data_IF_742363316013
#
_entry.id   IF_742363316013
#
_cell.length_a   1.000
_cell.length_b   1.000
_cell.length_c   1.000
_cell.angle_alpha   90.00
_cell.angle_beta   90.00
_cell.angle_gamma   90.00
#
_symmetry.space_group_name_H-M   'P 1'
#
loop_
_entity.id
_entity.type
_entity.pdbx_description
1 polymer ?
#
# COMPACT_ATOMS: atom_id res chain seq x y z
N UNK A 1 -20.69 47.63 0.75
CA UNK A 1 -21.64 47.08 -0.20
C UNK A 1 -21.72 45.61 0.41
N UNK A 2 -22.95 45.31 1.38
CA UNK A 2 -23.01 44.22 2.01
C UNK A 2 -23.94 42.97 0.68
N UNK A 3 -23.13 42.24 0.48
CA UNK A 3 -23.90 41.13 -0.60
C UNK A 3 -25.10 39.90 0.78
N UNK A 4 -26.13 40.28 0.54
CA UNK A 4 -27.08 39.60 1.32
C UNK A 4 -27.39 38.39 0.36
N UNK A 5 -26.41 37.45 0.59
CA UNK A 5 -26.34 36.06 0.12
C UNK A 5 -28.15 35.30 0.56
N UNK A 6 -28.46 34.68 -0.15
CA UNK A 6 -29.78 33.59 -0.16
C UNK A 6 -28.90 32.39 0.60
N UNK A 7 -29.79 31.24 1.46
CA UNK A 7 -29.38 30.18 1.71
C UNK A 7 -29.04 29.38 0.86
N UNK A 8 -29.60 29.69 -0.42
CA UNK A 8 -29.67 28.99 -1.86
C UNK A 8 -28.49 29.13 -2.76
N UNK A 9 -28.33 30.70 -2.80
CA UNK A 9 -26.80 30.94 -3.08
C UNK A 9 -25.58 30.76 -2.21
N UNK A 10 -25.78 30.63 -1.08
CA UNK A 10 -24.70 30.20 -0.13
C UNK A 10 -24.21 28.92 -0.60
N UNK A 11 -25.38 27.64 -0.69
CA UNK A 11 -25.22 26.23 -1.08
C UNK A 11 -24.75 25.90 -2.77
N UNK A 12 -25.12 27.14 -3.49
CA UNK A 12 -24.62 26.82 -5.03
C UNK A 12 -22.94 27.40 -4.71
N UNK A 13 -22.68 28.38 -4.18
CA UNK A 13 -20.77 28.71 -4.17
C UNK A 13 -20.24 28.00 -3.34
N UNK A 14 -20.83 26.98 -2.36
CA UNK A 14 -20.41 25.88 -1.78
C UNK A 14 -19.94 25.01 -2.88
N UNK A 15 -21.05 24.46 -3.29
CA UNK A 15 -20.82 23.35 -4.66
C UNK A 15 -20.10 23.76 -5.48
N UNK A 16 -19.96 25.02 -6.11
CA UNK A 16 -18.80 25.52 -6.81
C UNK A 16 -17.28 25.76 -6.02
N UNK A 17 -17.41 25.96 -5.18
CA UNK A 17 -15.81 26.09 -4.40
C UNK A 17 -15.86 25.06 -4.01
N UNK A 18 -16.56 24.05 -3.20
CA UNK A 18 -16.37 23.16 -2.76
C UNK A 18 -17.17 21.63 -3.16
N UNK A 19 -16.38 21.56 -4.36
CA UNK A 19 -16.99 20.35 -5.32
C UNK A 19 -17.02 19.11 -4.03
N UNK A 20 -18.40 18.38 -4.71
CA UNK A 20 -18.28 17.07 -3.60
C UNK A 20 -17.61 16.10 -3.88
N UNK A 21 -16.19 16.40 -4.42
CA UNK A 21 -14.99 15.53 -4.64
C UNK A 21 -14.36 16.00 -3.15
N UNK A 22 -14.14 17.11 -2.91
CA UNK A 22 -13.74 17.79 -1.86
C UNK A 22 -13.99 17.65 -0.66
N UNK A 23 -15.45 17.81 -0.81
CA UNK A 23 -16.37 17.21 0.88
C UNK A 23 -15.91 15.76 1.05
N UNK A 24 -15.76 14.85 -0.11
CA UNK A 24 -15.70 13.43 0.04
C UNK A 24 -14.18 13.17 0.96
N UNK A 25 -12.73 14.02 0.32
CA UNK A 25 -12.00 13.84 0.59
C UNK A 25 -11.80 14.75 2.58
N UNK A 26 -12.42 15.77 2.35
CA UNK A 26 -12.40 16.30 3.62
C UNK A 26 -13.38 15.25 4.82
N UNK A 27 -13.85 14.63 4.51
CA UNK A 27 -14.64 13.50 5.53
C UNK A 27 -13.47 12.21 5.53
N UNK A 28 -13.30 12.11 4.37
CA UNK A 28 -12.00 10.77 4.58
C UNK A 28 -10.43 11.48 5.50
N UNK A 29 -9.84 12.17 5.18
CA UNK A 29 -9.25 12.94 5.98
C UNK A 29 -9.62 13.38 7.62
N UNK A 30 -10.47 13.76 8.09
CA UNK A 30 -11.17 13.43 9.25
C UNK A 30 -11.49 12.18 10.16
N UNK A 31 -11.81 11.06 9.44
CA UNK A 31 -11.77 9.90 9.49
C UNK A 31 -10.83 8.82 9.55
N UNK A 32 -9.27 9.61 9.33
CA UNK A 32 -8.30 9.04 9.14
C UNK A 32 -6.94 9.81 9.86
N UNK A 33 -7.52 11.01 10.30
CA UNK A 33 -6.15 12.02 10.52
C UNK A 33 -5.55 11.39 11.86
N UNK A 34 -5.60 10.62 12.42
CA UNK A 34 -4.85 9.55 13.31
C UNK A 34 -4.14 8.92 12.73
N UNK A 35 -4.51 8.00 11.69
CA UNK A 35 -3.25 7.48 10.96
C UNK A 35 -2.37 8.04 9.90
N UNK A 36 -3.30 9.35 9.31
CA UNK A 36 -2.16 9.39 8.67
C UNK A 36 -0.82 10.53 8.76
N UNK A 37 -0.83 10.72 10.37
CA UNK A 37 0.32 11.50 10.90
C UNK A 37 1.10 10.59 12.15
N UNK A 38 0.63 9.64 12.28
CA UNK A 38 1.41 8.31 13.00
C UNK A 38 3.40 8.52 12.84
N UNK A 39 3.82 8.98 11.97
CA UNK A 39 5.02 9.47 12.14
C UNK A 39 5.70 10.48 12.51
N UNK A 40 4.99 11.56 12.91
CA UNK A 40 5.10 12.07 14.17
C UNK A 40 5.04 11.89 15.12
N UNK A 41 4.41 10.91 15.90
CA UNK A 41 4.50 10.38 17.70
C UNK A 41 5.52 9.37 17.51
N UNK A 42 5.66 8.35 16.47
CA UNK A 42 6.71 7.25 16.75
C UNK A 42 7.56 7.48 15.55
N UNK A 43 8.68 7.24 16.22
CA UNK A 43 10.32 7.42 15.21
C UNK A 43 9.99 6.14 14.38
N UNK A 44 11.16 6.48 13.24
CA UNK A 44 11.33 5.05 12.29
C UNK A 44 9.86 4.71 11.60
N UNK A 45 9.08 5.70 11.46
CA UNK A 45 8.04 5.25 10.60
C UNK A 45 7.91 6.62 9.49
N UNK A 46 8.13 6.03 8.38
CA UNK A 46 8.20 7.19 6.93
C UNK A 46 6.82 7.75 7.04
N UNK A 47 6.93 9.11 6.97
CA UNK A 47 6.00 9.59 6.32
C UNK A 47 5.11 9.80 5.16
N UNK A 48 5.45 8.75 4.22
CA UNK A 48 5.16 8.31 3.23
C UNK A 48 4.64 7.06 2.98
N UNK A 49 3.50 6.06 2.14
CA UNK A 49 3.07 4.88 2.11
C UNK A 49 3.76 4.39 1.05
N UNK A 50 4.77 4.35 0.84
CA UNK A 50 5.59 4.00 -0.43
C UNK A 50 5.59 2.19 -0.62
N UNK A 51 5.78 1.64 1.04
CA UNK A 51 6.26 0.12 1.69
C UNK A 51 4.90 -0.36 1.08
N UNK A 52 3.45 0.08 1.52
CA UNK A 52 2.53 -0.39 1.37
C UNK A 52 2.46 -0.40 -0.16
N UNK A 53 2.08 0.71 -0.95
CA UNK A 53 2.05 0.86 -2.09
C UNK A 53 3.20 -0.05 -3.08
N UNK A 54 4.19 -0.54 -2.56
CA UNK A 54 5.17 -1.37 -3.16
C UNK A 54 5.17 -3.22 -3.17
N UNK A 55 4.57 -2.82 -1.92
CA UNK A 55 4.12 -4.43 -1.49
C UNK A 55 2.74 -4.60 -2.43
N UNK A 56 1.77 -3.79 -2.50
CA UNK A 56 0.44 -4.22 -3.17
C UNK A 56 0.76 -4.26 -4.87
N UNK A 57 1.40 -3.20 -5.69
CA UNK A 57 2.43 -3.24 -6.81
C UNK A 57 2.20 -4.78 -7.59
N UNK A 58 2.64 -5.68 -6.71
CA UNK A 58 3.01 -7.02 -7.32
C UNK A 58 1.86 -7.94 -7.83
N UNK A 59 0.55 -7.51 -6.95
CA UNK A 59 -0.88 -7.73 -6.87
C UNK A 59 -1.55 -6.98 -8.22
N UNK A 60 -1.38 -5.76 -8.18
CA UNK A 60 -2.04 -5.26 -9.05
C UNK A 60 -1.24 -4.92 -10.70
N UNK A 61 -0.21 -5.53 -10.59
CA UNK A 61 0.56 -5.98 -12.29
C UNK A 61 -0.18 -7.29 -12.29
N UNK A 62 -0.14 -8.24 -11.44
CA UNK A 62 -0.86 -9.99 -11.67
C UNK A 62 -1.82 -9.64 -12.03
N UNK A 63 -2.89 -8.88 -11.39
CA UNK A 63 -4.34 -8.83 -11.66
C UNK A 63 -4.64 -8.28 -13.69
N UNK A 64 -3.60 -7.02 -13.64
CA UNK A 64 -3.46 -6.82 -14.89
C UNK A 64 -3.20 -8.28 -16.03
N UNK A 65 -2.47 -8.61 -15.76
CA UNK A 65 -1.59 -9.69 -16.87
C UNK A 65 -2.75 -11.05 -16.31
N UNK A 66 -3.21 -11.80 -15.69
CA UNK A 66 -4.21 -12.53 -15.43
C UNK A 66 -5.49 -12.35 -15.45
N UNK A 67 -6.12 -10.87 -15.71
CA UNK A 67 -7.81 -10.92 -15.74
C UNK A 67 -8.36 -10.87 -14.46
N UNK A 68 -8.32 -12.08 -13.80
CA UNK A 68 -8.62 -12.29 -12.93
C UNK A 68 -8.26 -13.49 -11.79
N UNK A 69 -8.18 -13.84 -10.59
CA UNK A 69 -7.56 -15.10 -9.85
C UNK A 69 -8.65 -15.86 -9.39
N UNK A 70 -8.75 -17.11 -9.79
CA UNK A 70 -9.44 -18.17 -9.31
C UNK A 70 -9.67 -18.17 -8.04
N UNK A 71 -10.88 -18.40 -6.77
CA UNK A 71 -10.84 -18.70 -5.61
C UNK A 71 -10.08 -19.59 -5.25
N UNK A 72 -9.91 -20.97 -5.80
CA UNK A 72 -9.36 -22.03 -5.00
C UNK A 72 -7.60 -21.57 -5.15
N UNK A 73 -7.07 -21.00 -6.34
CA UNK A 73 -5.44 -20.84 -6.81
C UNK A 73 -5.08 -19.48 -6.04
N UNK A 74 -5.99 -18.61 -5.37
CA UNK A 74 -5.73 -17.26 -4.96
C UNK A 74 -4.82 -17.54 -3.52
N UNK A 75 -5.11 -18.45 -2.48
CA UNK A 75 -4.54 -18.37 -1.44
C UNK A 75 -3.12 -19.14 -1.42
N UNK A 76 -3.15 -20.09 -2.57
CA UNK A 76 -1.47 -20.39 -2.20
C UNK A 76 -0.91 -19.68 -3.11
N UNK A 77 -1.42 -18.80 -4.29
CA UNK A 77 -0.37 -17.80 -4.79
C UNK A 77 -0.30 -16.57 -4.15
N UNK A 78 -0.72 -16.06 -3.25
CA UNK A 78 -0.82 -15.21 -2.15
C UNK A 78 0.23 -15.20 -1.07
N UNK A 79 0.13 -16.66 -0.90
CA UNK A 79 1.03 -17.35 0.25
C UNK A 79 2.48 -17.08 -0.52
N UNK A 80 2.71 -18.09 -1.90
CA UNK A 80 3.89 -17.62 -2.53
C UNK A 80 4.71 -16.29 -2.83
N UNK A 81 3.73 -15.23 -2.53
CA UNK A 81 3.81 -13.81 -3.14
C UNK A 81 4.56 -13.61 -2.01
N UNK A 82 3.82 -13.76 -0.83
CA UNK A 82 4.48 -13.31 0.61
C UNK A 82 5.71 -13.60 1.27
N UNK A 83 6.05 -14.90 0.60
CA UNK A 83 7.19 -15.79 0.76
C UNK A 83 8.31 -14.67 0.21
N UNK A 84 7.90 -14.48 -1.23
CA UNK A 84 8.80 -14.06 -1.95
C UNK A 84 9.09 -12.80 -1.82
N UNK A 85 8.37 -11.78 -1.28
CA UNK A 85 8.38 -10.53 -0.85
C UNK A 85 9.12 -10.63 0.43
N UNK A 86 9.32 -11.48 1.31
CA UNK A 86 9.58 -11.44 2.71
C UNK A 86 11.32 -11.70 1.85
N UNK A 87 11.12 -12.79 1.47
CA UNK A 87 12.64 -12.74 1.35
C UNK A 87 13.51 -11.81 0.72
N UNK A 88 12.71 -10.89 -0.93
CA UNK A 88 13.34 -9.65 -1.01
C UNK A 88 13.54 -8.41 0.03
N UNK A 89 12.34 -8.39 0.82
CA UNK A 89 12.91 -7.28 1.82
C UNK A 89 14.00 -7.51 2.65
N UNK A 90 14.60 -9.35 3.31
CA UNK A 90 15.65 -9.31 3.87
C UNK A 90 16.47 -9.31 3.46
N UNK A 91 16.92 -9.49 1.36
CA UNK A 91 17.94 -9.53 0.91
C UNK A 91 18.20 -11.06 0.82
N UNK A 92 17.13 -12.15 1.45
CA UNK A 92 17.37 -13.68 0.78
C UNK A 92 17.17 -14.13 -0.54
N UNK A 93 18.25 -15.20 -0.88
CA UNK A 93 17.28 -15.83 -1.88
C UNK A 93 16.36 -17.18 -1.70
N UNK A 94 15.78 -16.69 -2.54
CA UNK A 94 14.06 -17.43 -2.14
C UNK A 94 14.34 -18.82 -2.61
N UNK A 95 15.08 -19.07 -4.12
CA UNK A 95 15.38 -20.70 -4.83
C UNK A 95 15.94 -21.35 -3.34
N UNK A 96 17.10 -20.49 -2.73
CA UNK A 96 17.79 -21.10 -1.52
C UNK A 96 17.20 -21.38 -0.38
N UNK A 97 16.15 -20.54 -0.08
CA UNK A 97 14.76 -20.86 0.78
C UNK A 97 13.98 -21.77 1.14
N UNK A 98 13.61 -22.07 -0.71
CA UNK A 98 12.42 -22.88 -0.49
C UNK A 98 13.17 -24.71 -1.13
N UNK A 99 14.47 -24.47 -1.28
CA UNK A 99 15.36 -25.86 -1.31
C UNK A 99 16.05 -26.36 -0.18
N UNK A 100 16.04 -25.65 1.12
CA UNK A 100 16.81 -25.47 2.35
C UNK A 100 15.63 -26.19 3.43
N UNK A 101 14.33 -26.50 2.92
CA UNK A 101 13.47 -26.62 4.24
C UNK A 101 12.77 -26.23 5.22
N UNK A 102 13.14 -25.11 5.30
CA UNK A 102 13.50 -23.99 6.53
C UNK A 102 11.74 -23.67 6.33
N UNK A 103 10.89 -23.60 7.52
CA UNK A 103 9.53 -22.56 7.72
C UNK A 103 9.81 -21.22 7.87
N UNK A 104 10.82 -21.25 8.90
CA UNK A 104 11.23 -19.31 9.21
C UNK A 104 11.75 -18.85 8.21
N UNK A 105 11.56 -17.45 7.75
CA UNK A 105 12.76 -17.07 6.89
C UNK A 105 13.87 -16.27 7.83
N UNK A 106 12.95 -15.72 9.02
CA UNK A 106 13.90 -14.98 9.86
C UNK A 106 15.32 -16.02 10.11
N UNK A 107 15.19 -16.98 10.36
CA UNK A 107 16.29 -18.09 10.88
C UNK A 107 16.90 -18.41 9.88
N UNK A 108 16.54 -18.46 8.33
CA UNK A 108 17.03 -18.85 6.94
C UNK A 108 18.36 -17.58 6.86
N UNK A 109 19.61 -18.43 7.27
CA UNK A 109 20.93 -17.74 6.76
C UNK A 109 21.56 -17.64 5.50
N UNK A 110 20.42 -18.11 4.69
CA UNK A 110 20.84 -18.40 3.16
C UNK A 110 21.69 -17.18 2.52
N UNK A 111 22.52 -17.35 1.56
CA UNK A 111 23.28 -16.76 0.66
C UNK A 111 22.26 -15.54 0.32
N UNK A 112 23.24 -14.08 0.12
CA UNK A 112 22.21 -12.98 -0.46
C UNK A 112 22.29 -13.53 -1.96
N UNK A 113 20.90 -13.15 -2.09
CA UNK A 113 20.35 -13.31 -3.70
C UNK A 113 21.51 -12.28 -4.54
N UNK A 114 21.76 -13.18 -5.55
CA UNK A 114 22.35 -12.68 -6.70
C UNK A 114 21.68 -11.53 -6.66
N UNK A 115 22.84 -10.26 -7.21
CA UNK A 115 22.93 -8.96 -7.28
C UNK A 115 22.13 -8.66 -8.33
N UNK A 116 20.79 -8.37 -8.82
CA UNK A 116 19.83 -8.40 -9.38
C UNK A 116 18.86 -7.39 -8.86
N UNK A 117 18.42 -6.92 -7.80
CA UNK A 117 17.24 -6.48 -7.42
C UNK A 117 18.25 -5.70 -5.74
N UNK A 118 19.20 -4.70 -6.24
CA UNK A 118 19.51 -3.20 -5.43
C UNK A 118 18.91 -2.53 -5.57
N UNK A 119 17.95 -1.64 -4.73
CA UNK A 119 17.11 -0.71 -4.49
C UNK A 119 17.80 0.22 -5.55
N UNK A 120 17.54 1.23 -5.73
CA UNK A 120 17.34 2.66 -6.04
C UNK A 120 16.07 3.10 -5.87
#
# INVERSE_FOLDING_TARGET
MKINITKKEYRLLLDILYPEVTQAFQKRFLKYREKLFVFIDIEGIPWNNNAAERALRHLAVQRKISGSFGKESTPDYLRLLSVTQTCRFQNKSLLQFLLSGEKDIDKFKGGKGLMGWRMH
#
